data_IF_790480844760
#
_entry.id   IF_790480844760
#
_cell.length_a   1.000
_cell.length_b   1.000
_cell.length_c   1.000
_cell.angle_alpha   90.00
_cell.angle_beta   90.00
_cell.angle_gamma   90.00
#
_symmetry.space_group_name_H-M   'P 1'
#
loop_
_entity.id
_entity.type
_entity.pdbx_description
1 polymer ?
#
# COMPACT_ATOMS: atom_id res chain seq x y z
N UNK A 1 -81.01 17.74 2.14
CA UNK A 1 -79.53 17.07 2.11
C UNK A 1 -78.54 17.15 1.34
N UNK A 2 -77.70 19.04 2.26
CA UNK A 2 -76.85 18.97 2.93
C UNK A 2 -75.84 17.72 2.67
N UNK A 3 -74.25 18.12 2.58
CA UNK A 3 -73.85 19.43 2.55
C UNK A 3 -72.04 19.73 2.34
N UNK A 4 -71.79 20.85 2.10
CA UNK A 4 -70.27 21.11 1.84
C UNK A 4 -69.10 20.10 1.79
N UNK A 5 -68.22 21.42 1.04
CA UNK A 5 -67.10 20.63 1.49
C UNK A 5 -65.63 21.15 0.17
N UNK A 6 -65.74 22.65 0.83
CA UNK A 6 -64.60 22.97 0.04
C UNK A 6 -62.92 22.52 0.28
N UNK A 7 -62.19 22.42 -0.82
CA UNK A 7 -60.65 22.70 -0.59
C UNK A 7 -60.08 23.21 -1.86
N UNK A 8 -59.39 24.41 -1.40
CA UNK A 8 -58.28 25.39 -1.88
C UNK A 8 -57.38 24.42 -2.59
N UNK A 9 -56.85 24.66 -3.62
CA UNK A 9 -55.91 24.72 -4.40
C UNK A 9 -54.03 24.59 -3.87
N UNK A 10 -53.56 23.28 -4.30
CA UNK A 10 -51.89 23.48 -3.88
C UNK A 10 -51.09 23.43 -5.28
N UNK A 11 -50.40 24.44 -6.18
CA UNK A 11 -49.84 24.20 -7.26
C UNK A 11 -48.19 23.72 -6.43
N UNK A 12 -47.31 22.40 -6.26
CA UNK A 12 -46.43 22.20 -6.36
C UNK A 12 -45.55 22.29 -7.24
N UNK A 13 -44.56 23.05 -6.89
CA UNK A 13 -43.44 23.34 -7.50
C UNK A 13 -42.77 22.36 -8.60
N UNK A 14 -42.02 22.82 -9.74
CA UNK A 14 -41.16 21.66 -10.36
C UNK A 14 -40.33 21.21 -9.65
N UNK A 15 -39.69 19.95 -10.40
CA UNK A 15 -38.51 19.34 -9.39
C UNK A 15 -37.14 19.90 -10.10
N UNK A 16 -36.74 20.34 -9.41
CA UNK A 16 -35.06 20.70 -9.27
C UNK A 16 -34.01 19.33 -9.87
N UNK A 17 -34.39 18.60 -11.16
CA UNK A 17 -33.38 18.01 -11.84
C UNK A 17 -31.98 19.40 -11.75
N UNK A 18 -31.13 18.33 -10.87
CA UNK A 18 -29.59 19.17 -11.12
C UNK A 18 -28.93 18.15 -12.00
N UNK A 19 -29.10 19.06 -13.40
CA UNK A 19 -28.94 18.17 -14.61
C UNK A 19 -27.45 18.61 -14.35
N UNK A 20 -27.00 17.63 -14.11
CA UNK A 20 -25.47 17.48 -14.10
C UNK A 20 -24.28 17.24 -15.55
N UNK A 21 -23.40 18.35 -15.15
CA UNK A 21 -22.51 18.29 -16.66
C UNK A 21 -21.60 16.87 -16.87
N UNK A 22 -21.39 16.93 -18.07
CA UNK A 22 -20.31 15.72 -18.28
C UNK A 22 -18.99 16.57 -18.83
N UNK A 23 -18.18 16.58 -18.32
CA UNK A 23 -16.60 16.78 -18.65
C UNK A 23 -15.64 15.76 -19.49
N UNK A 24 -14.62 16.05 -20.02
CA UNK A 24 -13.78 14.92 -20.17
C UNK A 24 -12.41 14.94 -19.81
N UNK A 25 -11.88 14.31 -18.91
CA UNK A 25 -10.41 14.66 -18.48
C UNK A 25 -9.43 13.43 -18.81
N UNK A 26 -8.22 14.36 -19.66
CA UNK A 26 -7.09 13.66 -20.07
C UNK A 26 -6.47 13.69 -18.95
N UNK A 27 -5.68 12.20 -19.14
CA UNK A 27 -4.42 11.68 -18.14
C UNK A 27 -4.08 10.60 -19.27
N UNK A 28 -2.54 11.18 -18.76
CA UNK A 28 -1.77 9.78 -19.51
C UNK A 28 -2.33 9.30 -20.36
N UNK A 29 -2.85 9.94 -21.53
CA UNK A 29 -3.25 9.60 -22.86
C UNK A 29 -3.97 8.83 -22.83
N UNK A 30 -4.98 9.08 -21.87
CA UNK A 30 -6.40 8.50 -21.50
C UNK A 30 -7.47 9.48 -21.72
N UNK A 31 -8.70 9.38 -22.00
CA UNK A 31 -9.76 10.49 -21.75
C UNK A 31 -11.18 9.53 -21.18
N UNK A 32 -10.88 10.41 -20.10
CA UNK A 32 -12.26 10.02 -18.44
C UNK A 32 -13.10 10.51 -18.62
N UNK A 33 -14.45 10.37 -19.08
CA UNK A 33 -15.40 11.04 -18.91
C UNK A 33 -16.05 11.35 -17.41
N UNK A 34 -16.48 12.35 -17.08
CA UNK A 34 -16.65 12.56 -15.26
C UNK A 34 -18.01 13.59 -15.51
N UNK A 35 -19.30 13.09 -15.11
CA UNK A 35 -20.50 13.53 -14.52
C UNK A 35 -20.46 14.19 -13.12
N UNK A 36 -20.34 15.91 -13.53
CA UNK A 36 -20.40 16.48 -11.81
C UNK A 36 -21.48 17.79 -11.80
N UNK A 37 -21.85 18.40 -10.57
CA UNK A 37 -22.43 19.17 -10.83
C UNK A 37 -21.65 20.73 -11.44
N UNK A 38 -22.71 21.47 -12.28
CA UNK A 38 -22.24 22.51 -12.70
C UNK A 38 -21.35 23.62 -11.57
N UNK A 39 -21.95 23.28 -9.99
CA UNK A 39 -22.31 24.46 -8.58
C UNK A 39 -20.78 23.73 -7.82
N UNK A 40 -20.19 22.10 -8.16
CA UNK A 40 -19.16 21.66 -7.48
C UNK A 40 -17.90 22.57 -7.45
N UNK A 41 -17.27 22.29 -7.12
CA UNK A 41 -15.60 23.07 -6.56
C UNK A 41 -15.06 22.34 -7.76
N UNK A 42 -13.77 23.11 -7.96
CA UNK A 42 -12.55 22.13 -8.53
C UNK A 42 -11.98 21.34 -7.31
N UNK A 43 -12.02 21.32 -6.06
CA UNK A 43 -11.68 20.41 -5.01
C UNK A 43 -12.46 19.28 -5.25
N UNK A 44 -13.71 19.19 -5.80
CA UNK A 44 -14.81 18.07 -5.58
C UNK A 44 -14.15 17.68 -6.64
N UNK A 45 -14.18 18.05 -8.32
CA UNK A 45 -13.58 17.40 -9.19
C UNK A 45 -12.58 17.07 -8.91
N UNK A 46 -11.41 16.94 -8.29
CA UNK A 46 -10.20 16.40 -7.75
C UNK A 46 -10.37 15.08 -7.20
N UNK A 47 -11.29 15.05 -5.96
CA UNK A 47 -11.81 14.11 -4.74
C UNK A 47 -11.79 13.17 -6.35
N UNK A 48 -12.89 13.82 -6.66
CA UNK A 48 -13.93 12.59 -7.75
C UNK A 48 -13.18 11.77 -8.62
N UNK A 49 -11.53 12.56 -8.86
CA UNK A 49 -10.74 12.33 -9.86
C UNK A 49 -9.43 10.93 -9.52
N UNK A 50 -9.50 11.35 -8.11
CA UNK A 50 -8.50 10.62 -7.48
C UNK A 50 -8.39 9.13 -7.32
N UNK A 51 -9.80 8.07 -7.24
CA UNK A 51 -9.92 6.72 -7.41
C UNK A 51 -9.66 6.42 -9.13
N UNK A 52 -10.04 7.17 -9.96
CA UNK A 52 -9.92 6.99 -11.25
C UNK A 52 -8.38 7.23 -12.07
N UNK A 53 -7.71 8.02 -10.83
CA UNK A 53 -6.24 8.56 -12.06
C UNK A 53 -5.20 8.23 -10.82
N UNK A 54 -5.65 7.28 -9.87
CA UNK A 54 -4.26 7.24 -8.68
C UNK A 54 -3.40 8.29 -8.23
N UNK A 55 -4.36 9.31 -8.48
CA UNK A 55 -3.40 10.98 -7.84
C UNK A 55 -4.05 11.49 -7.28
N UNK A 56 -3.35 12.14 -5.85
CA UNK A 56 -4.15 12.60 -4.94
C UNK A 56 -4.32 14.39 -5.42
N UNK A 57 -5.74 14.57 -4.89
CA UNK A 57 -6.30 15.80 -5.22
C UNK A 57 -5.17 17.19 -5.06
N UNK A 58 -3.95 17.12 -3.99
CA UNK A 58 -3.09 18.17 -4.20
C UNK A 58 -2.05 17.99 -5.45
N UNK A 59 -1.71 16.82 -5.67
CA UNK A 59 -0.84 16.19 -6.91
C UNK A 59 -1.19 16.64 -8.08
N UNK A 60 -3.45 17.02 -8.41
CA UNK A 60 -3.62 17.33 -9.24
C UNK A 60 -3.49 18.51 -9.80
N UNK A 61 -2.81 18.71 -10.58
CA UNK A 61 -2.99 20.63 -11.55
C UNK A 61 -3.83 20.25 -13.02
N UNK A 62 -5.31 21.05 -12.83
CA UNK A 62 -6.60 20.58 -13.91
C UNK A 62 -5.88 21.85 -14.81
N UNK A 63 -6.03 22.33 -15.32
CA UNK A 63 -5.80 23.02 -16.95
C UNK A 63 -6.66 22.97 -17.66
N UNK A 64 -7.67 24.16 -17.64
CA UNK A 64 -8.83 24.08 -18.90
C UNK A 64 -8.22 25.66 -19.67
N UNK A 65 -8.15 25.08 -20.85
CA UNK A 65 -8.12 26.92 -21.63
C UNK A 65 -6.76 27.24 -21.59
N UNK A 66 -5.53 26.80 -20.81
CA UNK A 66 -4.46 27.53 -20.60
C UNK A 66 -4.35 27.68 -19.47
N UNK A 67 -5.19 27.76 -18.89
CA UNK A 67 -5.09 28.17 -17.20
C UNK A 67 -5.13 27.28 -16.23
N UNK A 68 -4.44 27.04 -15.16
CA UNK A 68 -4.59 26.29 -13.77
C UNK A 68 -5.87 26.50 -13.15
N UNK A 69 -6.53 25.65 -13.09
CA UNK A 69 -7.64 25.80 -12.28
C UNK A 69 -7.48 25.73 -10.61
N UNK A 70 -8.31 26.80 -10.19
CA UNK A 70 -7.98 26.57 -8.32
C UNK A 70 -9.21 25.92 -8.09
N UNK A 71 -8.93 25.36 -6.22
CA UNK A 71 -9.76 24.41 -5.92
C UNK A 71 -10.97 25.34 -5.36
N UNK A 72 -10.79 26.56 -4.96
CA UNK A 72 -12.11 27.46 -4.38
C UNK A 72 -13.09 27.69 -5.38
N UNK A 73 -12.59 27.89 -6.66
CA UNK A 73 -13.51 28.18 -7.50
C UNK A 73 -14.53 26.69 -8.21
N UNK A 74 -15.52 27.27 -8.52
CA UNK A 74 -16.27 26.23 -9.28
C UNK A 74 -16.49 26.18 -10.81
N UNK A 75 -16.49 24.69 -10.89
CA UNK A 75 -16.74 24.59 -12.76
C UNK A 75 -17.71 25.87 -13.57
N UNK A 76 -18.38 26.48 -13.11
CA UNK A 76 -19.22 27.60 -13.38
C UNK A 76 -18.36 28.91 -13.25
N UNK A 77 -17.81 29.23 -12.34
CA UNK A 77 -16.66 30.16 -12.35
C UNK A 77 -15.71 30.57 -13.41
N UNK A 78 -15.29 29.09 -13.44
CA UNK A 78 -13.89 28.57 -14.12
C UNK A 78 -14.49 28.56 -15.68
N UNK A 79 -15.52 28.49 -16.03
CA UNK A 79 -16.02 28.61 -17.50
C UNK A 79 -16.22 26.99 -18.25
N UNK A 80 -16.45 25.89 -17.23
CA UNK A 80 -16.33 24.34 -17.60
C UNK A 80 -17.71 24.03 -17.78
N UNK A 81 -17.64 23.75 -18.79
CA UNK A 81 -19.20 23.70 -19.45
C UNK A 81 -19.38 22.08 -19.96
N UNK A 82 -20.36 21.61 -19.89
CA UNK A 82 -20.76 20.03 -20.73
C UNK A 82 -19.79 20.15 -22.01
N UNK A 83 -19.45 18.41 -21.72
CA UNK A 83 -18.32 18.69 -22.94
C UNK A 83 -16.92 18.89 -23.11
N UNK A 84 -16.56 19.95 -21.85
CA UNK A 84 -15.27 20.43 -22.01
C UNK A 84 -14.24 19.44 -21.61
N UNK A 85 -12.96 19.78 -22.39
CA UNK A 85 -11.83 18.69 -22.27
C UNK A 85 -11.03 19.28 -21.00
N UNK A 86 -11.00 19.13 -19.87
CA UNK A 86 -10.07 19.43 -19.11
C UNK A 86 -8.45 18.06 -19.18
N UNK A 87 -7.63 18.94 -19.27
CA UNK A 87 -6.15 18.42 -19.15
C UNK A 87 -6.09 18.33 -17.39
N UNK A 88 -5.70 16.83 -17.07
CA UNK A 88 -5.12 16.97 -15.82
C UNK A 88 -3.45 16.58 -16.28
N UNK A 89 -2.52 17.40 -14.96
CA UNK A 89 -1.22 17.35 -14.87
C UNK A 89 -1.06 16.48 -13.13
N UNK A 90 -0.37 15.70 -13.09
CA UNK A 90 0.16 15.20 -12.09
C UNK A 90 1.62 16.08 -11.70
N UNK A 91 1.83 16.59 -10.52
CA UNK A 91 3.12 17.07 -10.11
C UNK A 91 4.13 16.18 -10.42
N UNK A 92 5.21 16.04 -11.06
CA UNK A 92 6.18 15.35 -11.29
C UNK A 92 6.62 14.83 -9.20
N UNK A 93 6.69 13.35 -8.99
CA UNK A 93 6.95 12.98 -7.67
C UNK A 93 5.98 12.50 -7.12
N UNK A 94 4.51 12.70 -7.39
CA UNK A 94 3.26 12.38 -6.96
C UNK A 94 2.66 11.23 -7.86
N UNK A 95 3.14 10.92 -9.10
CA UNK A 95 2.40 9.72 -9.68
C UNK A 95 2.69 8.62 -8.63
N UNK A 96 1.88 7.77 -8.23
CA UNK A 96 2.23 6.24 -7.85
C UNK A 96 2.07 5.78 -8.84
N UNK A 97 3.44 5.64 -9.24
CA UNK A 97 3.81 4.07 -10.00
C UNK A 97 3.21 4.48 -11.84
N UNK A 98 4.14 5.30 -12.26
CA UNK A 98 4.90 4.71 -13.76
C UNK A 98 5.33 3.64 -13.29
N UNK A 99 5.37 1.87 -13.86
CA UNK A 99 6.11 1.52 -13.16
C UNK A 99 7.10 1.96 -15.01
N UNK A 100 8.42 1.46 -14.82
CA UNK A 100 9.65 1.85 -15.67
C UNK A 100 8.96 1.83 -17.07
N UNK A 101 9.11 3.29 -17.81
CA UNK A 101 9.18 3.64 -18.86
C UNK A 101 10.36 2.57 -19.93
N UNK A 102 10.04 1.54 -20.15
CA UNK A 102 10.73 0.69 -20.92
C UNK A 102 11.46 1.78 -22.26
N UNK A 103 12.58 2.73 -21.69
CA UNK A 103 13.45 3.20 -22.42
C UNK A 103 13.98 1.84 -23.26
N UNK A 104 13.69 1.43 -23.67
CA UNK A 104 14.84 -0.13 -24.56
C UNK A 104 15.82 0.84 -24.82
N UNK A 105 16.98 0.89 -24.40
CA UNK A 105 18.52 1.14 -24.41
C UNK A 105 19.18 0.18 -25.50
N UNK A 106 18.94 1.24 -26.90
CA UNK A 106 19.90 0.81 -27.92
C UNK A 106 21.44 0.20 -27.41
N UNK A 107 21.40 -1.27 -27.49
CA UNK A 107 22.86 -1.52 -27.36
C UNK A 107 23.68 -1.42 -29.06
N UNK A 108 24.71 -0.68 -28.49
CA UNK A 108 25.83 -0.37 -29.62
C UNK A 108 26.45 -1.80 -29.74
N UNK A 109 26.86 -2.35 -30.84
CA UNK A 109 27.35 -3.81 -31.34
C UNK A 109 28.78 -3.74 -31.00
N UNK A 110 29.28 -5.25 -29.76
CA UNK A 110 30.19 -5.78 -30.13
C UNK A 110 30.58 -6.23 -31.06
N UNK A 111 31.54 -6.74 -31.75
CA UNK A 111 31.95 -6.98 -32.67
C UNK A 111 31.99 -8.50 -32.78
N UNK A 112 31.71 -8.80 -33.96
CA UNK A 112 31.61 -11.07 -34.63
C UNK A 112 32.86 -11.26 -34.34
N UNK A 113 33.27 -12.82 -34.02
CA UNK A 113 33.95 -13.70 -34.72
C UNK A 113 33.00 -14.90 -34.64
N UNK A 114 32.74 -15.51 -36.19
CA UNK A 114 32.45 -16.91 -36.60
C UNK A 114 32.73 -18.15 -35.87
N UNK A 115 32.43 -19.01 -35.74
CA UNK A 115 31.24 -19.78 -35.90
C UNK A 115 31.38 -21.28 -35.84
N UNK A 116 30.19 -22.08 -35.47
CA UNK A 116 29.44 -23.25 -35.97
C UNK A 116 28.44 -23.81 -35.21
N UNK A 117 27.59 -23.85 -36.19
CA UNK A 117 26.11 -24.31 -35.53
C UNK A 117 26.53 -25.50 -35.35
N UNK A 118 25.65 -26.69 -34.32
CA UNK A 118 24.66 -27.39 -34.76
C UNK A 118 23.59 -27.55 -33.86
N UNK A 119 22.32 -27.27 -34.07
CA UNK A 119 21.34 -27.93 -34.15
C UNK A 119 20.22 -27.99 -32.28
N UNK A 120 19.34 -27.58 -32.77
CA UNK A 120 18.35 -27.12 -31.42
C UNK A 120 17.92 -27.92 -29.86
N UNK A 121 18.33 -27.79 -28.96
CA UNK A 121 17.49 -28.38 -27.84
C UNK A 121 16.85 -27.23 -27.09
N UNK A 122 15.48 -27.23 -26.92
CA UNK A 122 14.74 -26.62 -26.09
C UNK A 122 15.36 -26.85 -24.63
N UNK A 123 15.55 -25.88 -24.29
CA UNK A 123 16.49 -25.60 -22.65
C UNK A 123 15.04 -26.10 -21.79
N UNK A 124 14.75 -27.08 -21.42
CA UNK A 124 14.27 -27.75 -20.86
C UNK A 124 14.45 -28.20 -19.53
N UNK A 125 14.41 -27.82 -18.47
CA UNK A 125 15.41 -27.55 -16.95
C UNK A 125 15.86 -28.42 -16.87
N UNK A 126 16.79 -29.09 -17.09
CA UNK A 126 17.26 -30.32 -16.00
C UNK A 126 17.73 -30.53 -14.76
N UNK A 127 16.98 -31.11 -13.88
CA UNK A 127 17.32 -30.93 -12.84
C UNK A 127 18.15 -31.48 -12.30
N UNK A 128 18.86 -30.97 -10.99
CA UNK A 128 19.70 -31.32 -10.59
C UNK A 128 19.08 -31.96 -9.16
N UNK A 129 19.14 -33.24 -8.76
CA UNK A 129 18.82 -34.12 -7.64
C UNK A 129 19.98 -33.46 -6.39
N UNK A 130 20.59 -32.76 -6.65
CA UNK A 130 21.90 -32.04 -5.31
C UNK A 130 20.78 -30.70 -5.15
N UNK A 131 19.88 -29.84 -5.96
CA UNK A 131 19.53 -29.15 -5.57
C UNK A 131 18.32 -29.09 -4.42
N UNK A 132 17.69 -29.67 -4.49
CA UNK A 132 16.28 -30.74 -3.94
C UNK A 132 17.03 -31.38 -2.71
N UNK A 133 17.70 -32.02 -2.43
CA UNK A 133 18.76 -32.47 -1.04
C UNK A 133 19.13 -30.89 -0.28
N UNK A 134 20.32 -30.27 -1.18
CA UNK A 134 20.54 -28.94 -0.36
C UNK A 134 19.22 -28.27 0.40
N UNK A 135 18.11 -28.25 -0.16
CA UNK A 135 17.18 -27.26 -0.20
C UNK A 135 16.66 -27.97 1.49
N UNK A 136 16.45 -29.56 0.98
CA UNK A 136 16.33 -30.30 2.36
C UNK A 136 16.99 -30.12 3.76
N UNK A 137 18.12 -29.92 3.12
CA UNK A 137 19.31 -29.85 4.19
C UNK A 137 19.18 -28.55 4.93
N UNK A 138 19.18 -27.66 4.19
CA UNK A 138 19.13 -25.97 4.63
C UNK A 138 17.94 -26.10 4.82
N UNK A 139 17.01 -26.28 4.64
CA UNK A 139 15.50 -25.96 5.20
C UNK A 139 15.79 -24.46 4.22
N UNK A 140 16.17 -23.91 3.49
CA UNK A 140 15.88 -22.43 2.53
C UNK A 140 15.86 -23.16 0.88
N UNK A 141 14.86 -22.87 0.74
CA UNK A 141 14.76 -22.83 -0.71
C UNK A 141 14.54 -21.17 -1.32
N UNK A 142 15.80 -20.51 -1.61
CA UNK A 142 16.31 -19.19 -2.39
C UNK A 142 15.49 -19.10 -4.15
N UNK A 143 14.78 -18.45 -4.96
CA UNK A 143 14.20 -18.98 -5.66
C UNK A 143 13.64 -17.26 -6.28
N UNK A 144 14.58 -16.42 -5.57
CA UNK A 144 14.05 -15.08 -6.14
C UNK A 144 15.19 -14.62 -7.46
N UNK A 145 14.41 -13.99 -7.97
CA UNK A 145 15.17 -12.94 -9.58
C UNK A 145 15.26 -14.02 -9.92
N UNK A 146 14.41 -15.29 -10.23
CA UNK A 146 14.35 -16.14 -11.24
C UNK A 146 13.76 -16.83 -12.56
N UNK A 147 12.82 -15.46 -12.57
CA UNK A 147 12.32 -15.27 -14.43
C UNK A 147 11.17 -16.57 -13.92
N UNK A 148 10.74 -16.97 -12.63
CA UNK A 148 9.22 -18.19 -12.24
C UNK A 148 8.58 -17.64 -13.08
N UNK A 149 7.76 -18.23 -13.93
CA UNK A 149 6.16 -18.22 -14.00
C UNK A 149 5.23 -19.03 -13.11
N UNK A 150 5.17 -19.92 -12.64
CA UNK A 150 5.40 -21.23 -11.82
C UNK A 150 6.05 -21.44 -10.89
N UNK A 151 5.38 -21.39 -9.57
CA UNK A 151 6.19 -22.87 -8.63
C UNK A 151 6.63 -23.69 -8.99
N UNK A 152 8.17 -24.10 -9.12
CA UNK A 152 8.16 -25.49 -9.69
C UNK A 152 8.54 -26.42 -8.24
N UNK A 153 7.67 -27.88 -8.89
CA UNK A 153 7.33 -29.11 -8.06
C UNK A 153 8.21 -29.52 -7.04
N UNK A 154 8.89 -29.34 -7.34
CA UNK A 154 10.18 -29.54 -5.98
C UNK A 154 10.34 -28.88 -5.04
N UNK A 155 9.91 -28.08 -4.92
CA UNK A 155 9.47 -26.85 -4.13
C UNK A 155 8.49 -27.54 -3.10
N UNK A 156 7.31 -28.31 -3.73
CA UNK A 156 6.68 -29.11 -2.69
C UNK A 156 6.94 -30.25 -2.08
N UNK A 157 8.05 -30.32 -2.35
CA UNK A 157 8.76 -32.00 -1.89
C UNK A 157 9.60 -31.34 -1.18
N UNK A 158 9.98 -30.31 -0.82
CA UNK A 158 10.46 -30.09 0.53
C UNK A 158 9.91 -29.99 1.89
N UNK A 159 8.32 -30.10 1.72
CA UNK A 159 7.36 -30.82 2.45
C UNK A 159 7.69 -30.19 4.02
N UNK A 160 8.14 -31.11 5.04
CA UNK A 160 8.42 -30.43 6.33
C UNK A 160 9.89 -29.75 6.43
N UNK A 161 11.00 -29.87 5.35
CA UNK A 161 12.10 -29.66 5.55
C UNK A 161 12.51 -28.22 5.30
N UNK A 162 11.33 -27.28 4.26
CA UNK A 162 11.40 -26.23 4.34
C UNK A 162 11.33 -25.16 5.16
N UNK A 163 12.04 -23.97 5.77
CA UNK A 163 11.84 -23.44 6.45
C UNK A 163 11.63 -21.86 6.38
N UNK A 164 12.60 -21.20 5.34
CA UNK A 164 12.26 -20.36 4.17
C UNK A 164 12.05 -20.72 2.72
N UNK A 165 11.34 -20.13 2.15
CA UNK A 165 10.76 -19.83 0.85
C UNK A 165 10.92 -18.36 0.12
N UNK A 166 11.86 -18.14 -0.59
CA UNK A 166 11.93 -16.99 -1.19
C UNK A 166 11.58 -16.98 -2.71
N UNK A 167 10.26 -16.64 -3.14
CA UNK A 167 10.17 -16.69 -4.53
C UNK A 167 9.93 -14.81 -5.03
N UNK A 168 10.57 -13.97 -3.89
CA UNK A 168 10.59 -12.41 -4.96
C UNK A 168 10.91 -12.44 -5.94
N UNK A 169 10.57 -11.41 -6.74
CA UNK A 169 10.57 -10.93 -7.93
C UNK A 169 10.86 -11.47 -9.23
N UNK A 170 9.57 -12.09 -8.78
CA UNK A 170 9.32 -13.57 -10.16
C UNK A 170 7.63 -13.12 -11.39
N UNK A 171 7.89 -13.87 -11.89
CA UNK A 171 5.86 -13.67 -12.59
C UNK A 171 4.80 -15.13 -11.95
N UNK A 172 5.30 -15.14 -11.02
CA UNK A 172 4.36 -16.13 -10.40
C UNK A 172 2.86 -15.86 -10.31
N UNK A 173 1.99 -16.51 -10.83
CA UNK A 173 0.34 -16.03 -10.89
C UNK A 173 -0.21 -16.73 -9.76
N UNK A 174 0.20 -18.28 -9.73
CA UNK A 174 -0.31 -19.05 -9.08
C UNK A 174 0.49 -19.60 -7.93
N UNK A 175 -0.47 -19.33 -6.46
CA UNK A 175 -0.24 -20.06 -5.79
C UNK A 175 -0.77 -21.21 -4.72
N UNK A 176 -0.69 -22.52 -5.30
CA UNK A 176 -1.63 -23.61 -5.33
C UNK A 176 -1.84 -24.43 -3.98
N UNK A 177 -2.78 -25.13 -3.93
CA UNK A 177 -3.08 -25.87 -2.53
C UNK A 177 -1.70 -26.54 -1.90
N UNK A 178 -0.52 -26.74 -2.84
CA UNK A 178 0.34 -27.70 -2.40
C UNK A 178 1.03 -26.97 -1.28
N UNK A 179 1.03 -25.32 -1.23
CA UNK A 179 1.87 -24.64 -0.46
C UNK A 179 1.34 -25.11 0.94
N UNK A 180 0.72 -25.45 1.48
CA UNK A 180 0.06 -26.08 2.78
C UNK A 180 0.98 -27.49 3.01
N UNK A 181 1.34 -28.17 2.05
CA UNK A 181 2.62 -29.15 2.23
C UNK A 181 4.21 -28.77 2.81
N UNK A 182 4.24 -27.13 3.18
CA UNK A 182 5.31 -26.99 3.82
C UNK A 182 5.05 -26.49 5.09
N UNK A 183 4.10 -27.25 5.70
CA UNK A 183 4.13 -26.97 7.22
C UNK A 183 5.19 -26.66 8.25
N UNK A 184 6.24 -26.79 7.97
CA UNK A 184 7.14 -26.18 9.42
C UNK A 184 7.72 -24.78 8.37
N UNK A 185 7.35 -24.21 7.29
CA UNK A 185 7.74 -22.97 6.62
C UNK A 185 7.69 -21.81 8.20
N UNK A 186 8.50 -21.22 8.09
CA UNK A 186 8.66 -19.56 8.76
C UNK A 186 8.88 -18.22 8.45
N UNK A 187 9.05 -18.32 7.11
CA UNK A 187 9.34 -17.38 5.87
C UNK A 187 9.19 -17.83 5.02
N UNK A 188 7.93 -16.77 4.61
CA UNK A 188 7.04 -17.27 2.69
C UNK A 188 7.45 -15.54 2.01
N UNK A 189 8.03 -15.23 1.07
CA UNK A 189 8.32 -14.19 0.54
C UNK A 189 7.93 -14.32 -1.41
N UNK A 190 7.10 -13.76 -1.06
CA UNK A 190 6.38 -13.77 -2.63
C UNK A 190 6.19 -12.20 -3.62
N UNK A 191 7.02 -11.11 -2.47
CA UNK A 191 7.11 -10.04 -3.64
C UNK A 191 7.22 -9.90 -4.53
N UNK A 192 6.66 -8.66 -5.48
CA UNK A 192 7.15 -8.64 -6.60
C UNK A 192 6.58 -9.59 -7.70
N UNK A 193 5.27 -10.14 -7.33
CA UNK A 193 4.86 -11.07 -8.59
C UNK A 193 3.55 -10.84 -9.30
N UNK A 194 3.12 -11.57 -10.16
CA UNK A 194 1.64 -11.20 -10.28
C UNK A 194 0.29 -12.30 -9.90
N UNK A 195 0.33 -12.35 -8.25
CA UNK A 195 -0.73 -12.99 -7.47
C UNK A 195 -2.25 -11.73 -7.23
N UNK A 196 -2.84 -12.86 -7.74
CA UNK A 196 -4.39 -12.01 -7.79
C UNK A 196 -5.31 -12.66 -6.66
N UNK A 197 -6.56 -12.62 -6.08
CA UNK A 197 -7.34 -13.24 -5.12
C UNK A 197 -7.67 -14.41 -5.25
N UNK A 198 -7.39 -14.48 -6.65
CA UNK A 198 -8.15 -15.92 -7.08
C UNK A 198 -6.97 -17.04 -7.41
N UNK A 199 -5.80 -16.75 -7.42
CA UNK A 199 -4.65 -17.44 -7.57
C UNK A 199 -3.95 -18.17 -6.52
N UNK A 200 -4.22 -17.09 -5.36
CA UNK A 200 -3.82 -17.67 -4.10
C UNK A 200 -4.73 -18.63 -3.66
N UNK A 201 -3.64 -20.01 -3.39
CA UNK A 201 -4.75 -20.69 -2.34
C UNK A 201 -4.75 -20.20 -0.87
N UNK A 202 -5.45 -19.70 -0.14
CA UNK A 202 -5.27 -18.79 1.41
C UNK A 202 -5.75 -19.79 2.62
N UNK A 203 -6.47 -20.60 2.08
CA UNK A 203 -7.36 -21.91 3.01
C UNK A 203 -5.31 -23.03 3.42
N UNK A 204 -5.30 -22.81 2.07
CA UNK A 204 -3.73 -24.11 2.26
C UNK A 204 -2.69 -23.21 2.47
N UNK A 205 -2.20 -21.97 2.59
CA UNK A 205 -1.63 -20.71 3.13
C UNK A 205 -2.06 -20.78 4.61
N UNK A 206 -3.07 -20.93 4.91
CA UNK A 206 -2.97 -20.24 6.31
C UNK A 206 -3.10 -21.39 7.44
N UNK A 207 -3.04 -22.61 6.71
CA UNK A 207 -2.87 -24.12 7.24
C UNK A 207 -1.26 -23.91 8.20
N UNK A 208 -0.38 -22.87 7.60
CA UNK A 208 0.80 -22.90 7.95
C UNK A 208 1.17 -22.17 9.53
N UNK A 209 0.83 -23.02 10.68
CA UNK A 209 1.03 -22.26 11.91
C UNK A 209 2.06 -21.82 12.48
N UNK A 210 3.27 -22.31 11.83
CA UNK A 210 4.48 -22.12 12.17
C UNK A 210 5.38 -20.51 11.24
N UNK A 211 4.68 -20.08 10.57
CA UNK A 211 4.10 -18.79 9.65
C UNK A 211 4.60 -17.71 10.59
N UNK A 212 6.08 -17.06 10.95
CA UNK A 212 6.18 -16.05 11.48
C UNK A 212 6.19 -14.62 10.34
N UNK A 213 6.88 -14.92 9.04
CA UNK A 213 6.85 -13.91 8.34
C UNK A 213 5.71 -13.79 6.80
N UNK A 214 4.81 -13.29 6.31
CA UNK A 214 4.21 -13.37 5.50
C UNK A 214 4.55 -12.02 4.37
N UNK A 215 5.11 -12.14 3.31
CA UNK A 215 5.36 -11.28 2.61
C UNK A 215 4.73 -11.37 1.35
N UNK A 216 3.92 -10.28 0.99
CA UNK A 216 3.18 -10.64 -0.83
C UNK A 216 3.26 -9.29 -1.16
N UNK A 217 4.21 -8.06 -0.89
CA UNK A 217 4.12 -7.05 -1.62
C UNK A 217 4.45 -7.44 -3.01
N UNK A 218 4.09 -5.83 -3.38
CA UNK A 218 3.89 -5.61 -5.36
C UNK A 218 3.29 -6.96 -5.67
N UNK A 219 2.26 -7.01 -5.63
CA UNK A 219 1.31 -8.25 -6.61
C UNK A 219 -0.20 -7.24 -6.62
N UNK A 220 -1.05 -8.04 -7.05
CA UNK A 220 -2.30 -7.38 -7.64
C UNK A 220 -3.87 -7.57 -6.50
N UNK A 221 -3.65 -8.27 -5.36
CA UNK A 221 -4.12 -8.52 -4.31
C UNK A 221 -5.48 -7.58 -3.93
N UNK A 222 -6.27 -7.74 -3.95
CA UNK A 222 -7.61 -6.82 -3.51
C UNK A 222 -8.33 -6.79 -2.20
N UNK A 223 -8.19 -8.22 -1.93
CA UNK A 223 -8.65 -8.55 -0.26
C UNK A 223 -7.56 -9.43 0.49
N UNK A 224 -7.90 -9.10 2.08
CA UNK A 224 -7.35 -10.37 2.65
C UNK A 224 -8.45 -11.26 3.34
N UNK A 225 -8.20 -12.46 3.19
CA UNK A 225 -8.84 -13.71 3.86
C UNK A 225 -9.65 -13.73 5.19
N UNK A 226 -10.53 -13.91 6.11
CA UNK A 226 -11.15 -13.95 6.95
C UNK A 226 -9.96 -14.97 7.66
N UNK A 227 -9.69 -16.13 7.25
CA UNK A 227 -8.85 -17.34 7.22
C UNK A 227 -7.67 -16.39 7.64
N UNK A 228 -6.97 -15.69 7.12
CA UNK A 228 -5.73 -15.12 7.74
C UNK A 228 -5.41 -14.99 9.11
N UNK A 229 -6.51 -15.02 9.70
CA UNK A 229 -6.30 -14.72 11.44
C UNK A 229 -6.01 -16.10 11.94
N UNK A 230 -5.61 -17.34 11.10
CA UNK A 230 -5.43 -18.23 11.68
C UNK A 230 -3.96 -18.66 11.73
N UNK A 231 -3.42 -17.49 11.55
CA UNK A 231 -1.39 -17.63 11.52
C UNK A 231 -1.25 -16.87 12.67
N UNK A 232 -1.42 -17.61 13.86
CA UNK A 232 -1.38 -17.21 15.21
C UNK A 232 -0.33 -16.86 15.68
N UNK A 233 1.02 -17.18 14.82
CA UNK A 233 2.62 -17.55 15.19
C UNK A 233 2.95 -15.94 14.49
N UNK A 234 1.67 -15.70 13.86
CA UNK A 234 2.59 -14.36 13.09
C UNK A 234 3.10 -13.22 13.15
N UNK A 235 4.63 -12.81 13.02
CA UNK A 235 4.96 -11.80 13.69
C UNK A 235 5.08 -10.61 12.70
N UNK A 236 5.53 -11.02 11.28
CA UNK A 236 5.09 -9.86 10.52
C UNK A 236 4.31 -10.05 9.01
N UNK A 237 3.70 -9.13 8.90
CA UNK A 237 2.69 -8.97 7.75
C UNK A 237 3.21 -7.82 6.62
N UNK A 238 3.65 -8.54 5.59
CA UNK A 238 3.88 -7.65 4.49
C UNK A 238 2.93 -7.62 3.34
N UNK A 239 2.14 -6.67 3.15
CA UNK A 239 1.22 -6.70 1.91
C UNK A 239 1.15 -5.22 1.26
N UNK A 240 2.13 -4.88 1.25
CA UNK A 240 2.62 -3.19 0.62
C UNK A 240 2.66 -3.43 -1.04
N UNK A 241 2.12 -2.08 -1.52
CA UNK A 241 1.59 -1.85 -2.58
C UNK A 241 0.91 -2.90 -4.09
N UNK A 242 -0.53 -3.18 -3.11
CA UNK A 242 -1.71 -3.68 -3.20
C UNK A 242 -2.56 -2.77 -3.86
N UNK A 243 -3.59 -3.69 -4.17
CA UNK A 243 -5.06 -3.08 -4.43
C UNK A 243 -5.91 -3.06 -2.91
N UNK A 244 -5.65 -3.30 -1.79
CA UNK A 244 -6.31 -3.95 -1.29
C UNK A 244 -7.27 -2.37 -0.64
N UNK A 245 -8.80 -2.93 -0.46
CA UNK A 245 -9.41 -1.86 -0.46
C UNK A 245 -10.09 -2.21 1.33
N UNK A 246 -9.95 -3.26 1.90
CA UNK A 246 -10.02 -2.90 3.40
C UNK A 246 -8.76 -4.47 3.99
N UNK A 247 -9.16 -4.29 5.55
CA UNK A 247 -8.15 -5.00 6.21
C UNK A 247 -9.17 -6.42 7.09
N UNK A 248 -9.51 -7.90 6.71
CA UNK A 248 -10.36 -8.74 7.62
C UNK A 248 -10.23 -8.29 9.15
N UNK A 249 -11.43 -8.38 9.91
CA UNK A 249 -11.60 -8.44 11.61
C UNK A 249 -10.51 -9.20 12.11
N UNK A 250 -10.46 -10.46 11.25
CA UNK A 250 -9.95 -11.50 11.91
C UNK A 250 -8.17 -10.71 12.46
N UNK A 251 -7.51 -9.73 11.43
CA UNK A 251 -6.70 -9.14 11.67
C UNK A 251 -6.35 -9.41 13.91
N UNK A 252 -7.22 -8.53 13.98
CA UNK A 252 -6.92 -8.76 15.60
C UNK A 252 -6.60 -10.18 16.25
N UNK A 253 -7.00 -11.83 15.68
CA UNK A 253 -6.76 -12.19 16.10
C UNK A 253 -5.14 -12.54 16.06
N UNK A 254 -3.81 -11.78 15.62
CA UNK A 254 -3.12 -11.75 15.28
C UNK A 254 -2.26 -11.21 16.30
N UNK A 255 -2.37 -11.55 17.46
CA UNK A 255 -1.61 -11.02 18.63
C UNK A 255 -0.32 -11.12 19.03
N UNK A 256 0.44 -11.54 18.20
CA UNK A 256 1.84 -11.93 18.29
C UNK A 256 2.66 -10.79 17.08
N UNK A 257 1.84 -10.15 16.23
CA UNK A 257 2.11 -9.79 15.42
C UNK A 257 2.78 -8.00 15.78
N UNK A 258 4.40 -7.74 15.29
CA UNK A 258 5.04 -6.91 15.66
C UNK A 258 4.91 -5.98 14.53
N UNK A 259 5.10 -6.20 13.18
CA UNK A 259 5.24 -5.26 12.27
C UNK A 259 4.17 -5.36 11.00
N UNK A 260 3.68 -4.16 10.54
CA UNK A 260 2.43 -4.78 9.60
C UNK A 260 2.80 -3.16 8.72
N UNK A 261 2.60 -3.84 7.36
CA UNK A 261 3.32 -2.90 6.21
C UNK A 261 2.55 -3.27 5.61
N UNK A 262 1.52 -2.46 5.37
CA UNK A 262 0.13 -2.18 4.29
C UNK A 262 -0.31 -0.90 3.56
N UNK A 263 1.51 0.03 3.39
CA UNK A 263 1.34 1.38 2.32
C UNK A 263 1.19 0.45 1.03
N UNK A 264 1.08 2.30 0.43
CA UNK A 264 0.04 1.73 -1.24
C UNK A 264 -0.82 0.88 -1.15
N UNK A 265 -1.61 0.89 -0.93
CA UNK A 265 -2.83 0.26 -1.40
C UNK A 265 -4.24 1.45 -0.94
N UNK A 266 -5.44 0.64 -1.24
CA UNK A 266 -6.54 1.49 -1.34
C UNK A 266 -7.46 1.38 0.17
N UNK A 267 -7.25 1.41 0.93
CA UNK A 267 -7.55 1.13 2.16
C UNK A 267 -8.25 2.29 2.82
N UNK A 268 -9.83 2.41 2.59
CA UNK A 268 -10.37 3.22 3.25
C UNK A 268 -10.86 3.26 5.06
N UNK A 269 -10.74 1.92 5.33
CA UNK A 269 -11.17 2.34 6.79
C UNK A 269 -10.13 0.92 7.96
N UNK A 270 -9.87 1.10 9.22
CA UNK A 270 -8.93 -0.17 9.68
C UNK A 270 -10.62 -0.45 10.79
N UNK A 271 -9.80 -2.08 11.02
CA UNK A 271 -11.15 -2.76 12.03
C UNK A 271 -10.73 -1.78 13.49
N UNK A 272 -11.54 -2.05 14.10
CA UNK A 272 -11.55 -1.70 15.39
C UNK A 272 -10.76 -2.80 16.17
N UNK A 273 -10.45 -3.82 15.98
CA UNK A 273 -10.24 -5.47 16.71
C UNK A 273 -8.52 -5.03 16.19
N UNK A 274 -8.00 -3.76 15.57
CA UNK A 274 -6.62 -3.56 15.44
C UNK A 274 -6.03 -3.44 16.77
N UNK A 275 -6.95 -2.93 17.51
CA UNK A 275 -6.43 -3.08 18.95
C UNK A 275 -5.98 -3.94 20.05
N UNK A 276 -6.62 -5.05 19.36
CA UNK A 276 -5.86 -6.43 19.90
C UNK A 276 -4.63 -7.30 19.56
N UNK A 277 -3.75 -6.29 18.47
CA UNK A 277 -2.41 -6.73 18.22
C UNK A 277 -1.55 -6.30 18.83
N UNK A 278 -1.83 -6.12 20.17
CA UNK A 278 -1.00 -6.22 21.54
C UNK A 278 0.61 -5.49 21.17
N UNK A 279 1.32 -6.49 20.46
CA UNK A 279 2.34 -7.11 20.16
C UNK A 279 3.31 -5.94 18.97
N UNK A 280 1.99 -5.17 18.80
CA UNK A 280 2.73 -4.17 17.71
C UNK A 280 3.77 -3.19 17.66
N UNK A 281 4.84 -3.03 16.91
CA UNK A 281 5.80 -2.43 17.18
C UNK A 281 5.76 -1.17 15.71
N UNK A 282 5.57 -1.63 15.00
CA UNK A 282 5.98 -1.32 13.61
C UNK A 282 4.53 -1.30 12.95
N UNK A 283 3.44 0.17 12.74
CA UNK A 283 2.50 0.08 11.78
C UNK A 283 2.85 0.85 10.82
N UNK A 284 3.29 0.51 8.71
CA UNK A 284 3.37 1.76 8.31
C UNK A 284 1.87 1.50 6.74
N UNK A 285 0.70 2.22 7.42
CA UNK A 285 -0.79 2.37 7.03
C UNK A 285 -0.78 3.66 5.60
N UNK A 286 0.78 4.33 5.21
CA UNK A 286 0.75 5.82 4.59
C UNK A 286 0.29 4.83 2.71
N UNK A 287 0.14 6.30 2.08
CA UNK A 287 -0.50 5.71 0.50
C UNK A 287 -1.91 5.34 0.86
N UNK A 288 -2.79 5.32 1.52
CA UNK A 288 -4.09 4.94 1.76
C UNK A 288 -5.41 5.82 1.41
N UNK A 289 -6.59 5.14 1.72
CA UNK A 289 -7.57 6.94 2.03
C UNK A 289 -8.27 6.38 2.78
N UNK A 290 -7.68 6.62 4.08
CA UNK A 290 -8.32 6.34 5.28
C UNK A 290 -8.65 8.41 5.47
N UNK A 291 -9.72 8.14 6.38
CA UNK A 291 -10.06 9.27 6.35
C UNK A 291 -10.09 9.78 8.20
N UNK A 292 -9.88 8.04 8.81
CA UNK A 292 -10.29 8.34 10.48
C UNK A 292 -9.60 7.02 10.89
N UNK A 293 -9.54 6.99 11.85
CA UNK A 293 -8.07 5.42 12.68
C UNK A 293 -9.22 5.54 13.73
N UNK A 294 -9.38 4.12 14.45
CA UNK A 294 -10.31 3.60 15.17
C UNK A 294 -9.53 4.30 16.71
N UNK A 295 -10.16 4.90 17.91
CA UNK A 295 -9.81 4.84 19.22
C UNK A 295 -9.26 3.56 19.85
N UNK A 296 -9.27 2.59 19.22
CA UNK A 296 -8.06 1.23 19.59
C UNK A 296 -6.75 0.90 19.41
N UNK A 297 -6.69 1.84 18.39
CA UNK A 297 -5.18 2.30 18.40
C UNK A 297 -4.47 2.63 19.52
N UNK A 298 -4.96 3.53 20.42
CA UNK A 298 -4.66 3.61 22.04
C UNK A 298 -4.32 2.19 22.71
N UNK A 299 -4.42 1.20 22.59
CA UNK A 299 -4.51 -0.43 22.78
C UNK A 299 -2.74 -0.67 22.55
N UNK A 300 -2.44 -0.09 21.27
CA UNK A 300 -0.94 -0.65 20.83
C UNK A 300 -0.38 -0.43 21.57
N UNK A 301 -0.07 -0.56 23.39
CA UNK A 301 1.31 -0.17 24.16
C UNK A 301 2.91 -0.36 23.62
N UNK A 302 2.88 -1.30 22.91
CA UNK A 302 4.35 -1.23 22.35
C UNK A 302 4.73 -0.63 20.85
N UNK A 303 3.99 0.30 20.51
CA UNK A 303 3.74 0.79 19.14
C UNK A 303 5.08 1.82 19.49
N UNK A 304 6.12 1.68 18.67
CA UNK A 304 7.18 2.90 18.57
C UNK A 304 6.85 3.45 17.10
N UNK A 305 6.59 2.76 16.25
CA UNK A 305 6.74 3.82 14.88
C UNK A 305 5.06 3.79 14.14
N UNK A 306 4.50 5.26 13.96
CA UNK A 306 3.20 4.63 12.95
C UNK A 306 3.31 5.85 11.96
N UNK A 307 2.88 5.13 10.27
CA UNK A 307 3.36 5.96 9.24
C UNK A 307 2.07 6.09 8.44
N UNK A 308 1.55 7.42 8.20
CA UNK A 308 0.25 7.69 7.83
C UNK A 308 0.16 8.60 6.89
N UNK A 309 1.08 9.04 6.27
CA UNK A 309 1.47 10.02 5.33
C UNK A 309 0.47 9.78 4.33
N UNK A 310 0.17 10.33 3.50
CA UNK A 310 -0.56 10.66 1.70
C UNK A 310 -2.11 9.82 2.51
N UNK A 311 -2.78 10.22 3.16
CA UNK A 311 -4.34 9.93 3.50
C UNK A 311 -5.18 11.08 4.24
N UNK A 312 -6.42 10.43 4.17
CA UNK A 312 -7.33 11.69 4.18
C UNK A 312 -7.83 12.29 5.70
N UNK A 313 -6.92 11.75 6.14
CA UNK A 313 -7.01 12.05 7.81
C UNK A 313 -7.07 13.49 8.27
N UNK A 314 -7.87 13.68 8.86
CA UNK A 314 -8.54 15.16 9.92
C UNK A 314 -7.73 15.16 11.19
N UNK A 315 -7.83 13.71 11.69
CA UNK A 315 -7.39 13.80 13.12
C UNK A 315 -6.57 12.55 13.28
N UNK A 316 -6.23 12.70 14.34
CA UNK A 316 -5.94 10.94 14.85
C UNK A 316 -6.41 10.55 16.21
N UNK A 317 -6.31 9.51 16.74
CA UNK A 317 -7.19 8.83 18.23
C UNK A 317 -6.96 9.84 19.37
N UNK A 318 -7.71 10.40 19.82
CA UNK A 318 -7.24 11.10 21.09
C UNK A 318 -6.67 10.35 22.35
N UNK A 319 -6.90 8.74 22.20
CA UNK A 319 -5.63 8.17 23.25
C UNK A 319 -4.63 7.75 22.72
N UNK A 320 -4.06 7.99 21.12
CA UNK A 320 -2.71 8.09 20.74
C UNK A 320 -1.56 8.26 21.61
N UNK A 321 -1.32 9.30 21.94
CA UNK A 321 -0.09 9.89 22.74
C UNK A 321 -0.42 9.54 24.74
N UNK A 322 -1.36 9.36 24.41
CA UNK A 322 -1.92 9.01 26.16
C UNK A 322 -1.30 7.42 26.24
N UNK A 323 -1.79 6.74 25.49
CA UNK A 323 -1.76 5.53 25.79
C UNK A 323 -0.73 4.75 24.90
N UNK A 324 -0.21 5.35 23.99
CA UNK A 324 1.13 4.41 22.49
C UNK A 324 2.80 5.15 23.73
N UNK A 325 2.86 4.99 24.67
CA UNK A 325 3.79 5.65 25.81
C UNK A 325 5.29 5.58 25.08
N UNK A 326 5.37 3.96 24.13
CA UNK A 326 6.45 3.87 23.06
C UNK A 326 6.83 4.69 21.66
N UNK A 327 5.74 5.41 21.58
CA UNK A 327 5.31 5.84 20.04
C UNK A 327 6.75 7.40 19.84
N UNK A 328 7.49 7.09 19.16
CA UNK A 328 8.61 7.89 19.13
C UNK A 328 8.53 8.69 17.63
N UNK A 329 7.97 7.65 16.41
CA UNK A 329 7.70 8.31 15.08
C UNK A 329 6.36 8.27 14.79
N UNK A 330 5.99 9.51 14.54
CA UNK A 330 4.76 9.65 14.02
C UNK A 330 4.75 10.34 12.65
N UNK A 331 4.70 9.75 11.31
CA UNK A 331 4.53 10.15 9.90
C UNK A 331 3.22 11.04 9.21
N UNK A 332 2.75 11.92 9.92
CA UNK A 332 1.79 12.51 9.21
C UNK A 332 1.54 13.13 7.87
N UNK A 333 3.02 13.65 7.04
CA UNK A 333 3.03 13.95 5.73
C UNK A 333 1.86 13.74 5.21
N UNK A 334 1.44 14.96 4.54
CA UNK A 334 0.24 15.11 3.46
C UNK A 334 -1.01 14.58 3.79
N UNK A 335 -1.33 14.86 4.66
CA UNK A 335 -2.51 14.60 5.86
C UNK A 335 -3.40 15.91 5.56
N UNK A 336 -4.68 15.88 6.15
CA UNK A 336 -5.35 17.21 7.01
C UNK A 336 -4.68 17.07 8.45
N UNK A 337 -4.22 16.94 9.12
CA UNK A 337 -3.65 16.92 10.60
C UNK A 337 -2.92 17.74 10.37
N UNK A 338 -3.50 18.75 11.59
CA UNK A 338 -2.39 20.21 11.74
C UNK A 338 -1.53 20.01 13.17
N UNK A 339 -0.74 21.12 13.20
CA UNK A 339 0.54 20.66 14.37
C UNK A 339 -0.44 21.57 15.95
N UNK A 340 -1.10 22.48 15.23
CA UNK A 340 -2.20 23.24 16.88
C UNK A 340 -3.67 22.00 17.52
N UNK A 341 -3.90 21.01 16.23
CA UNK A 341 -4.75 19.75 16.99
C UNK A 341 -3.74 18.76 17.90
N UNK A 342 -2.72 18.90 17.36
CA UNK A 342 -2.04 17.39 17.90
C UNK A 342 -1.04 17.96 19.41
N UNK A 343 -1.09 19.43 19.82
CA UNK A 343 -0.96 20.04 20.73
C UNK A 343 -1.85 19.70 21.57
N UNK A 344 -3.08 19.83 21.09
CA UNK A 344 -4.49 19.63 22.15
C UNK A 344 -4.69 18.37 22.67
N UNK A 345 -3.82 17.37 22.19
CA UNK A 345 -4.13 16.15 22.85
C UNK A 345 -3.21 15.80 24.34
N UNK A 346 -3.50 15.44 24.95
CA UNK A 346 -3.16 15.11 26.08
C UNK A 346 -1.90 13.67 25.44
N UNK A 347 -0.86 13.60 26.52
CA UNK A 347 0.33 13.11 26.45
C UNK A 347 1.53 13.43 25.12
N UNK A 348 1.00 14.69 24.27
CA UNK A 348 1.89 14.83 23.08
C UNK A 348 2.94 15.73 23.47
N UNK A 349 3.24 16.52 24.80
CA UNK A 349 4.29 16.82 25.28
C UNK A 349 5.26 15.58 25.34
N UNK A 350 5.20 14.92 25.85
CA UNK A 350 6.11 13.41 26.82
C UNK A 350 6.16 13.08 25.02
N UNK A 351 5.23 12.54 24.28
CA UNK A 351 5.91 12.17 22.74
C UNK A 351 6.66 13.49 21.90
N UNK A 352 6.28 14.57 22.16
CA UNK A 352 7.05 15.07 20.71
C UNK A 352 8.50 15.05 21.68
N UNK A 353 8.78 15.20 23.09
CA UNK A 353 10.28 14.91 23.61
C UNK A 353 10.57 13.38 23.24
N UNK A 354 10.17 12.40 23.31
CA UNK A 354 10.52 11.00 22.89
C UNK A 354 10.90 11.22 21.11
N UNK A 355 10.29 11.86 20.21
CA UNK A 355 10.23 12.13 19.15
C UNK A 355 11.93 13.09 19.21
N UNK A 356 12.08 13.74 19.60
CA UNK A 356 13.05 14.70 19.63
C UNK A 356 14.55 13.95 20.34
N UNK A 357 14.35 13.55 21.28
CA UNK A 357 15.46 12.35 22.14
C UNK A 357 15.97 11.49 20.58
N UNK A 358 14.74 11.16 19.91
CA UNK A 358 15.31 10.10 18.86
C UNK A 358 15.81 11.12 18.01
N UNK A 359 15.62 11.60 17.26
CA UNK A 359 16.14 12.23 16.29
C UNK A 359 17.54 13.13 16.65
N UNK A 360 18.17 13.60 18.15
CA UNK A 360 19.21 13.60 18.08
C UNK A 360 20.41 12.95 18.24
N UNK A 361 19.98 11.37 18.93
CA UNK A 361 20.33 10.02 19.11
C UNK A 361 20.97 9.89 17.84
N UNK A 362 19.91 10.20 16.25
CA UNK A 362 20.25 10.17 14.85
C UNK A 362 21.17 10.61 14.04
N UNK A 363 21.65 12.43 14.84
CA UNK A 363 22.43 13.32 14.54
C UNK A 363 23.52 12.75 15.29
N UNK A 364 23.45 12.45 16.86
CA UNK A 364 25.08 12.02 16.88
C UNK A 364 25.61 10.98 16.30
N UNK A 365 24.83 9.95 16.49
CA UNK A 365 25.40 8.88 15.48
C UNK A 365 25.78 9.05 13.72
N UNK A 366 25.09 10.24 13.36
CA UNK A 366 25.54 10.59 12.02
C UNK A 366 26.85 11.04 12.04
N UNK A 367 27.09 11.78 12.89
CA UNK A 367 28.32 12.91 13.26
C UNK A 367 29.29 12.05 13.87
N UNK A 368 29.03 11.06 14.62
CA UNK A 368 30.16 10.34 14.98
C UNK A 368 30.64 9.16 14.06
N UNK A 369 29.66 8.62 12.99
CA UNK A 369 29.68 7.79 11.45
C UNK A 369 30.27 8.73 10.25
N UNK A 370 30.38 9.97 10.68
CA UNK A 370 31.08 10.69 9.26
C UNK A 370 32.45 11.63 10.03
N UNK A 371 32.89 11.65 10.86
CA UNK A 371 34.08 11.75 11.48
C UNK A 371 35.73 11.24 11.07
N UNK A 372 36.32 11.44 10.45
CA UNK A 372 37.31 11.18 9.60
C UNK A 372 38.26 10.12 10.46
N UNK A 373 38.53 8.71 10.30
CA UNK A 373 40.11 7.76 11.05
C UNK A 373 40.79 9.06 9.71
N UNK A 374 41.72 9.71 10.18
CA UNK A 374 43.25 10.10 9.90
C UNK A 374 43.80 10.57 10.94
N UNK A 375 44.68 10.00 10.98
CA UNK A 375 46.02 10.25 11.90
C UNK A 375 46.15 10.18 13.18
N UNK A 376 47.02 9.48 14.12
CA UNK A 376 47.32 9.34 15.30
C UNK A 376 48.18 8.34 16.00
N UNK A 377 49.06 7.63 15.44
CA UNK A 377 50.17 6.35 16.09
C UNK A 377 51.54 6.50 14.75
N UNK A 378 51.74 8.00 15.34
CA UNK A 378 53.44 7.90 15.30
C UNK A 378 54.10 7.04 16.31
N UNK A 379 55.58 6.40 16.19
CA UNK A 379 56.84 6.29 17.48
C UNK A 379 55.99 4.93 18.06
N UNK A 380 56.90 4.06 17.51
CA UNK A 380 58.34 3.40 17.92
C UNK A 380 59.03 2.30 16.84
#
# INVERSE_FOLDING_TARGET
MEAAGAIAGEASDPQSETTGITITVKFSGRSIPVTISPDATIGDLKSLLQPLTNVLPRGQKLIFKGKLLVDATTLRASAVTGGAKVMLMASQGLHQGDGPILKEAQSVPTRVDNANRLVSEKRQVRVDKNRLERWKVTGVVALSECNLKAIPDEVWACGLSARVLDLSNNSVRDVPSQVGRLSSIQKLLLNANAIMDETINWEALTSLKYLTVLSVNQNHLTTLPSALGALTSLKQLHVANNKLTSLPIEIGLLTHLEVMKVNNNRISTIPTCIGDCISLIEVDLSSNLLSELPETFGNLHDLKALYLGNNGLKSVPSTLFKMCLQLSTLDLHNTQVTMDLLRQFEGWESFDQRRLLKHQKQLDFRVVGSAEFDEGADKN
#
